data_IF_055730898748
#
_entry.id   IF_055730898748
#
_cell.length_a   1.000
_cell.length_b   1.000
_cell.length_c   1.000
_cell.angle_alpha   90.00
_cell.angle_beta   90.00
_cell.angle_gamma   90.00
#
_symmetry.space_group_name_H-M   'P 1'
#
loop_
_entity.id
_entity.type
_entity.pdbx_description
1 polymer ?
#
# COMPACT_ATOMS: atom_id res chain seq x y z
N UNK A 1 47.41 -12.57 -10.35
CA UNK A 1 47.48 -11.54 -10.61
C UNK A 1 45.85 -10.29 -10.12
N UNK A 2 45.79 -9.34 -9.49
CA UNK A 2 44.50 -9.00 -9.37
C UNK A 2 44.61 -7.63 -9.87
N UNK A 3 43.99 -7.30 -10.85
CA UNK A 3 43.63 -6.23 -11.69
C UNK A 3 43.07 -5.05 -10.70
N UNK A 4 43.82 -4.11 -9.76
CA UNK A 4 42.68 -3.13 -9.29
C UNK A 4 43.24 -2.19 -10.60
N UNK A 5 41.54 -1.80 -11.03
CA UNK A 5 41.77 -1.09 -11.67
C UNK A 5 41.43 0.64 -10.98
N UNK A 6 42.65 1.33 -11.23
CA UNK A 6 42.94 2.34 -10.49
C UNK A 6 42.06 3.40 -11.18
N UNK A 7 41.24 3.85 -10.68
CA UNK A 7 40.00 4.83 -11.19
C UNK A 7 40.51 6.30 -10.41
N UNK A 8 40.58 7.81 -11.67
CA UNK A 8 41.25 8.90 -11.67
C UNK A 8 40.36 9.65 -10.68
N UNK A 9 40.35 10.38 -9.97
CA UNK A 9 39.62 11.17 -9.09
C UNK A 9 38.63 11.59 -9.34
N UNK A 10 38.47 11.93 -10.42
CA UNK A 10 37.80 12.49 -11.36
C UNK A 10 36.46 11.72 -12.10
N UNK A 11 36.97 10.28 -11.86
CA UNK A 11 36.13 9.05 -12.46
C UNK A 11 35.59 8.89 -11.14
N UNK A 12 35.86 9.01 -9.95
CA UNK A 12 35.07 8.59 -8.39
C UNK A 12 34.25 9.72 -8.34
N UNK A 13 34.22 10.84 -8.53
CA UNK A 13 33.75 11.93 -8.65
C UNK A 13 32.39 11.78 -9.38
N UNK A 14 32.66 11.43 -10.45
CA UNK A 14 31.38 11.33 -11.40
C UNK A 14 30.72 10.01 -10.87
N UNK A 15 30.91 8.72 -10.67
CA UNK A 15 30.59 8.21 -9.97
C UNK A 15 29.87 8.16 -8.76
N UNK A 16 30.77 8.88 -7.70
CA UNK A 16 29.50 9.59 -6.55
C UNK A 16 28.07 10.19 -7.21
N UNK A 17 28.23 11.20 -8.15
CA UNK A 17 27.20 12.39 -8.74
C UNK A 17 26.07 11.33 -9.44
N UNK A 18 26.70 9.97 -10.22
CA UNK A 18 25.90 9.13 -10.92
C UNK A 18 24.90 8.18 -9.81
N UNK A 19 25.60 8.25 -8.51
CA UNK A 19 24.88 6.95 -7.72
C UNK A 19 23.61 7.67 -6.72
N UNK A 20 23.99 9.15 -6.64
CA UNK A 20 23.65 9.84 -6.26
C UNK A 20 21.94 10.52 -6.62
N UNK A 21 22.23 10.65 -7.93
CA UNK A 21 21.18 10.87 -8.69
C UNK A 21 20.20 9.54 -8.92
N UNK A 22 20.83 8.24 -8.93
CA UNK A 22 20.38 6.95 -8.84
C UNK A 22 19.54 6.83 -7.53
N UNK A 23 19.77 7.18 -6.04
CA UNK A 23 19.67 7.24 -5.51
C UNK A 23 18.28 8.29 -5.05
N UNK A 24 18.12 9.31 -5.74
CA UNK A 24 17.07 10.03 -5.53
C UNK A 24 15.83 9.88 -6.25
N UNK A 25 16.33 9.17 -7.93
CA UNK A 25 14.93 8.52 -8.38
C UNK A 25 14.39 7.09 -8.15
N UNK A 26 15.07 6.82 -7.46
CA UNK A 26 14.58 5.08 -6.78
C UNK A 26 13.78 5.83 -5.43
N UNK A 27 14.29 6.64 -4.68
CA UNK A 27 13.01 7.26 -3.38
C UNK A 27 12.40 7.98 -4.45
N UNK A 28 12.53 8.72 -5.37
CA UNK A 28 11.06 9.29 -5.50
C UNK A 28 10.00 8.43 -5.91
N UNK A 29 10.49 7.15 -6.86
CA UNK A 29 9.73 6.00 -7.33
C UNK A 29 9.09 5.15 -6.29
N UNK A 30 10.10 5.03 -5.05
CA UNK A 30 9.38 4.00 -3.68
C UNK A 30 8.42 5.31 -3.34
N UNK A 31 8.67 6.36 -3.02
CA UNK A 31 7.92 7.43 -2.34
C UNK A 31 6.06 7.22 -3.13
N UNK A 32 6.34 7.63 -4.72
CA UNK A 32 4.90 7.31 -5.32
C UNK A 32 4.36 6.06 -5.15
N UNK A 33 4.71 5.09 -5.16
CA UNK A 33 4.49 3.48 -4.83
C UNK A 33 3.69 3.76 -4.02
N UNK A 34 4.11 3.87 -2.67
CA UNK A 34 4.09 4.16 -1.19
C UNK A 34 2.52 4.42 -1.40
N UNK A 35 2.56 5.74 -1.81
CA UNK A 35 1.40 6.91 -1.82
C UNK A 35 0.42 6.22 -2.43
N UNK A 36 0.38 5.26 -4.07
CA UNK A 36 -0.52 4.27 -4.72
C UNK A 36 -0.65 3.61 -3.89
N UNK A 37 0.02 2.67 -2.99
CA UNK A 37 -0.65 1.82 -2.35
C UNK A 37 -1.44 1.88 -1.10
N UNK A 38 -0.89 3.19 -0.11
CA UNK A 38 -1.93 3.69 1.03
C UNK A 38 -3.14 4.39 0.09
N UNK A 39 -3.01 4.74 -1.05
CA UNK A 39 -4.50 4.99 -1.39
C UNK A 39 -5.21 4.37 -2.06
N UNK A 40 -4.72 3.20 -2.71
CA UNK A 40 -5.41 2.10 -2.80
C UNK A 40 -6.29 0.99 -1.74
N UNK A 41 -5.33 1.25 -0.76
CA UNK A 41 -5.77 0.35 0.76
C UNK A 41 -7.08 1.29 1.01
N UNK A 42 -6.80 2.62 1.24
CA UNK A 42 -8.12 3.76 1.74
C UNK A 42 -8.93 3.51 0.80
N UNK A 43 -8.93 3.34 -0.21
CA UNK A 43 -10.21 3.43 -1.27
C UNK A 43 -10.95 2.11 -1.01
N UNK A 44 -10.02 1.06 -0.90
CA UNK A 44 -10.45 -0.64 -0.40
C UNK A 44 -10.87 -0.49 0.97
N UNK A 45 -10.86 0.10 1.69
CA UNK A 45 -11.68 0.04 3.32
C UNK A 45 -13.04 1.42 3.13
N UNK A 46 -12.94 2.16 2.43
CA UNK A 46 -14.20 2.99 2.58
C UNK A 46 -15.19 2.16 1.15
N UNK A 47 -14.88 1.75 0.87
CA UNK A 47 -15.71 0.81 -0.19
C UNK A 47 -16.40 -0.37 0.94
N UNK A 48 -15.73 -1.40 1.91
CA UNK A 48 -15.67 -2.38 2.78
C UNK A 48 -16.68 -1.64 3.91
N UNK A 49 -16.29 -0.36 4.33
CA UNK A 49 -16.91 0.30 4.76
C UNK A 49 -18.47 0.68 4.66
N UNK A 50 -18.42 1.27 3.40
CA UNK A 50 -20.26 1.41 3.22
C UNK A 50 -20.60 0.08 2.48
N UNK A 51 -20.27 -1.25 2.38
CA UNK A 51 -20.86 -2.47 1.65
C UNK A 51 -21.48 -3.03 3.56
N UNK A 52 -20.33 -2.74 4.65
CA UNK A 52 -21.05 -3.50 5.75
C UNK A 52 -21.98 -2.28 6.57
N UNK A 53 -21.90 -1.11 6.23
CA UNK A 53 -22.96 0.39 6.42
C UNK A 53 -24.36 -0.49 6.22
N UNK A 54 -24.70 -0.55 4.85
CA UNK A 54 -25.65 -0.94 4.11
C UNK A 54 -26.15 -2.53 4.52
N UNK A 55 -25.05 -3.20 4.70
CA UNK A 55 -25.70 -4.45 5.55
C UNK A 55 -26.21 -4.40 6.69
N UNK A 56 -25.38 -3.54 7.53
CA UNK A 56 -25.94 -3.20 8.91
C UNK A 56 -27.43 -2.57 9.28
N UNK A 57 -27.93 -1.70 8.21
CA UNK A 57 -28.80 -0.67 7.75
C UNK A 57 -30.00 -1.71 7.56
N UNK A 58 -29.97 -2.80 7.11
CA UNK A 58 -31.04 -3.81 6.26
C UNK A 58 -31.01 -4.07 4.91
N UNK A 59 -30.37 -2.95 4.02
CA UNK A 59 -29.98 -2.98 2.92
C UNK A 59 -29.25 -3.75 2.06
N UNK A 60 -28.78 -4.61 2.30
CA UNK A 60 -28.19 -5.36 2.03
C UNK A 60 -27.83 -7.10 2.88
N UNK A 61 -28.61 -8.10 2.19
CA UNK A 61 -28.26 -8.98 2.41
C UNK A 61 -27.69 -9.86 2.06
N UNK A 62 -26.37 -9.85 2.88
CA UNK A 62 -24.96 -10.43 2.61
C UNK A 62 -24.57 -11.11 3.85
N UNK A 63 -24.08 -11.88 4.06
CA UNK A 63 -22.98 -12.66 5.51
C UNK A 63 -21.82 -11.75 5.34
N UNK A 64 -21.19 -11.44 6.26
CA UNK A 64 -19.76 -11.26 6.56
C UNK A 64 -18.94 -12.64 5.98
N UNK A 65 -18.86 -13.49 5.62
CA UNK A 65 -18.22 -14.33 4.55
C UNK A 65 -18.33 -14.18 3.20
N UNK A 66 -19.64 -13.76 2.67
CA UNK A 66 -19.55 -13.46 1.17
C UNK A 66 -18.89 -11.93 1.23
N UNK A 67 -19.12 -11.08 1.55
CA UNK A 67 -18.50 -9.91 1.93
C UNK A 67 -16.62 -10.04 2.25
N UNK A 68 -16.18 -11.11 3.06
CA UNK A 68 -14.80 -11.09 2.64
C UNK A 68 -14.87 -12.02 1.66
N UNK A 69 -15.42 -12.75 0.82
CA UNK A 69 -14.58 -13.63 -0.28
C UNK A 69 -14.97 -12.68 -1.26
N UNK A 70 -15.68 -11.36 -1.44
CA UNK A 70 -15.94 -10.70 -2.82
C UNK A 70 -14.67 -9.49 -2.83
N UNK A 71 -14.56 -8.96 -1.59
CA UNK A 71 -13.73 -8.19 -1.04
C UNK A 71 -12.31 -8.44 -0.83
N UNK A 72 -12.18 -9.74 -1.04
CA UNK A 72 -10.82 -10.59 -1.39
C UNK A 72 -9.92 -9.90 0.93
N UNK A 73 -11.04 -9.84 1.52
CA UNK A 73 -10.42 -9.31 2.77
C UNK A 73 -10.50 -10.74 3.86
N UNK A 74 -9.81 -10.67 5.24
CA UNK A 74 -10.45 -11.70 6.08
C UNK A 74 -11.65 -11.45 7.12
N UNK A 75 -12.11 -13.27 7.15
CA UNK A 75 -13.54 -12.69 7.59
C UNK A 75 -13.24 -12.44 9.38
N UNK A 76 -11.53 -12.21 9.87
CA UNK A 76 -12.02 -11.59 10.98
C UNK A 76 -11.68 -9.77 10.81
N UNK A 77 -11.13 -9.55 9.85
CA UNK A 77 -11.18 -7.88 9.70
C UNK A 77 -12.40 -7.41 9.07
N UNK A 78 -13.13 -8.39 8.47
CA UNK A 78 -14.71 -7.72 8.31
C UNK A 78 -15.81 -8.05 9.41
N UNK A 79 -15.49 -9.05 10.47
CA UNK A 79 -16.07 -9.12 11.84
C UNK A 79 -15.57 -8.10 12.56
N UNK A 80 -14.22 -7.16 12.57
CA UNK A 80 -14.54 -6.52 13.47
C UNK A 80 -14.72 -5.18 12.77
N UNK A 81 -14.58 -4.74 11.14
CA UNK A 81 -14.69 -3.50 10.66
C UNK A 81 -16.37 -3.47 10.88
N UNK A 82 -17.25 -4.14 10.96
CA UNK A 82 -18.49 -4.22 11.02
C UNK A 82 -18.87 -4.10 12.65
N UNK A 83 -18.27 -4.23 13.73
CA UNK A 83 -18.42 -3.85 14.75
C UNK A 83 -18.14 -2.64 14.95
N UNK A 84 -16.86 -2.10 14.26
CA UNK A 84 -16.79 -0.26 14.80
C UNK A 84 -17.25 0.29 14.21
N UNK A 85 -17.80 -0.01 13.05
CA UNK A 85 -19.32 0.93 12.41
C UNK A 85 -20.44 1.21 13.08
N UNK A 86 -20.77 -0.28 14.23
CA UNK A 86 -22.09 0.06 14.63
C UNK A 86 -21.56 0.90 15.96
N UNK A 87 -20.19 0.75 16.48
CA UNK A 87 -20.36 1.98 17.33
C UNK A 87 -20.15 3.21 17.31
N UNK A 88 -20.31 3.27 15.57
CA UNK A 88 -20.26 4.97 15.59
C UNK A 88 -18.79 5.55 15.02
N UNK A 89 -17.81 4.31 14.85
CA UNK A 89 -16.26 5.11 14.77
C UNK A 89 -16.02 4.98 13.46
#
# INVERSE_FOLDING_TARGET
MKLTNQHTAEQYKAEIVRLRERDIKQRSTIRSLTANRDNLKAKHENKLRTVLKLKIDGHLELTHRDIAKRYFASYSHIKNLSALIRSGE
#
